data_IF_306832482644
#
_entry.id   IF_306832482644
#
_cell.length_a   1.000
_cell.length_b   1.000
_cell.length_c   1.000
_cell.angle_alpha   90.00
_cell.angle_beta   90.00
_cell.angle_gamma   90.00
#
_symmetry.space_group_name_H-M   'P 1'
#
loop_
_entity.id
_entity.type
_entity.pdbx_description
1 polymer ?
#
# COMPACT_ATOMS: atom_id res chain seq x y z
N UNK A 1 24.69 59.69 41.38
CA UNK A 1 26.04 58.89 41.77
C UNK A 1 25.86 58.03 42.53
N UNK A 2 26.93 56.88 41.84
CA UNK A 2 26.79 55.71 42.74
C UNK A 2 27.44 55.72 44.17
N UNK A 3 26.60 54.38 45.39
CA UNK A 3 27.46 53.91 46.39
C UNK A 3 27.14 52.47 46.00
N UNK A 4 27.93 51.60 46.50
CA UNK A 4 28.72 51.46 46.83
C UNK A 4 28.52 50.22 48.28
N UNK A 5 28.86 49.09 47.74
CA UNK A 5 29.09 47.89 49.01
C UNK A 5 28.28 47.37 50.16
N UNK A 6 28.45 46.02 50.04
CA UNK A 6 28.43 44.58 50.70
C UNK A 6 27.41 45.02 51.88
N UNK A 7 26.75 43.73 51.67
CA UNK A 7 26.58 42.57 52.79
C UNK A 7 27.21 42.68 54.08
N UNK A 8 25.87 42.14 55.15
CA UNK A 8 26.12 40.77 56.22
C UNK A 8 25.01 40.41 56.23
N UNK A 9 24.76 39.30 56.94
CA UNK A 9 23.89 38.26 56.97
C UNK A 9 23.26 38.92 58.40
N UNK A 10 21.59 38.37 58.97
CA UNK A 10 21.19 37.99 60.09
C UNK A 10 20.55 37.27 59.95
N UNK A 11 20.78 36.34 60.49
CA UNK A 11 19.87 34.58 60.60
C UNK A 11 18.85 34.92 61.78
N UNK A 12 17.74 34.96 61.46
CA UNK A 12 16.66 34.48 62.31
C UNK A 12 15.26 34.00 61.66
N UNK A 13 15.82 32.82 62.87
CA UNK A 13 14.36 31.63 63.24
C UNK A 13 13.16 32.01 63.27
N UNK A 14 12.24 31.40 62.44
CA UNK A 14 11.04 31.63 62.36
C UNK A 14 10.48 29.71 62.21
N UNK A 15 10.56 29.43 63.65
CA UNK A 15 9.61 28.35 63.85
C UNK A 15 8.15 27.73 63.53
N UNK A 16 7.92 27.25 62.19
CA UNK A 16 6.38 27.44 62.19
C UNK A 16 6.29 25.87 61.83
N UNK A 17 5.10 25.52 63.19
CA UNK A 17 4.97 23.80 63.81
C UNK A 17 4.34 23.27 62.42
N UNK A 18 4.55 22.39 62.84
CA UNK A 18 4.43 20.34 62.48
C UNK A 18 2.69 21.16 62.12
N UNK A 19 1.67 20.58 61.19
CA UNK A 19 0.94 19.56 61.53
C UNK A 19 1.39 17.80 60.32
N UNK A 20 1.42 17.23 60.70
CA UNK A 20 1.63 15.74 60.26
C UNK A 20 0.75 15.63 59.37
N UNK A 21 0.71 15.29 58.07
CA UNK A 21 0.22 14.56 57.05
C UNK A 21 1.22 13.46 56.90
N UNK A 22 1.06 12.02 57.31
CA UNK A 22 1.89 10.87 57.16
C UNK A 22 1.84 10.31 55.96
N UNK A 23 1.98 10.82 55.00
CA UNK A 23 1.94 9.53 53.75
C UNK A 23 2.45 10.24 52.15
N UNK A 24 3.76 10.50 52.16
CA UNK A 24 4.69 10.80 51.18
C UNK A 24 6.11 10.09 50.66
N UNK A 25 6.01 8.77 50.36
CA UNK A 25 7.26 8.80 49.95
C UNK A 25 7.47 9.27 48.14
N UNK A 26 8.28 10.44 48.11
CA UNK A 26 8.80 11.18 46.89
C UNK A 26 9.47 10.13 45.83
N UNK A 27 10.21 10.63 44.86
CA UNK A 27 9.27 11.72 43.56
C UNK A 27 9.52 11.42 42.01
N UNK A 28 9.21 11.76 41.55
CA UNK A 28 9.59 12.41 39.91
C UNK A 28 9.30 10.55 38.87
N UNK A 29 8.84 11.67 37.79
CA UNK A 29 8.85 10.73 36.59
C UNK A 29 7.49 11.27 35.37
N UNK A 30 8.37 12.42 34.87
CA UNK A 30 7.36 12.46 33.49
C UNK A 30 6.53 12.55 33.13
N UNK A 31 5.34 14.11 32.52
CA UNK A 31 4.21 13.94 32.13
C UNK A 31 4.75 14.37 30.37
N UNK A 32 5.61 13.03 29.91
CA UNK A 32 5.24 12.60 28.30
C UNK A 32 3.95 11.65 27.89
N UNK A 33 2.99 12.18 27.82
CA UNK A 33 1.78 11.50 26.89
C UNK A 33 2.52 11.22 26.11
N UNK A 34 3.37 10.80 25.69
CA UNK A 34 3.88 10.41 24.02
C UNK A 34 2.65 8.95 24.10
N UNK A 35 1.37 8.55 23.48
CA UNK A 35 0.86 7.68 23.33
C UNK A 35 1.51 7.32 22.12
N UNK A 36 2.63 6.45 22.75
CA UNK A 36 3.46 5.12 21.63
C UNK A 36 2.41 4.03 21.70
N UNK A 37 1.09 4.14 20.31
CA UNK A 37 0.63 3.10 19.95
C UNK A 37 2.15 2.06 19.63
N UNK A 38 2.02 1.34 20.16
CA UNK A 38 2.52 -0.17 20.31
C UNK A 38 2.07 -0.58 19.06
N UNK A 39 2.80 -0.20 17.41
CA UNK A 39 2.37 -0.80 16.31
C UNK A 39 2.71 -2.34 16.34
N UNK A 40 2.45 -3.19 16.80
CA UNK A 40 2.89 -4.80 16.90
C UNK A 40 2.55 -5.30 15.76
N UNK A 41 3.33 -4.99 14.21
CA UNK A 41 3.67 -5.29 12.94
C UNK A 41 3.76 -6.67 13.62
N UNK A 42 3.33 -7.23 13.72
CA UNK A 42 3.61 -8.93 13.92
C UNK A 42 2.48 -9.95 13.87
N UNK A 43 0.75 -9.57 13.67
CA UNK A 43 0.08 -10.41 13.84
C UNK A 43 0.02 -11.89 12.83
N UNK A 44 0.35 -13.12 13.46
CA UNK A 44 -0.19 -13.91 12.45
C UNK A 44 -1.48 -14.55 12.08
N UNK A 45 -1.80 -14.68 11.45
CA UNK A 45 -3.51 -14.83 11.20
C UNK A 45 -3.29 -14.24 9.38
N UNK A 46 -4.86 -14.71 9.05
CA UNK A 46 -5.66 -14.34 7.69
C UNK A 46 -5.16 -12.69 7.68
N UNK A 47 -5.41 -12.35 6.17
CA UNK A 47 -5.20 -10.63 6.29
C UNK A 47 -5.75 -10.93 4.88
N UNK A 48 -6.54 -9.99 4.72
CA UNK A 48 -7.66 -9.66 3.40
C UNK A 48 -6.94 -8.19 2.65
N UNK A 49 -6.64 -8.30 1.37
CA UNK A 49 -6.35 -7.35 0.69
C UNK A 49 -7.37 -7.03 -0.09
N UNK A 50 -7.74 -5.62 -0.69
CA UNK A 50 -8.84 -5.08 -1.28
C UNK A 50 -8.04 -3.66 -1.69
N UNK A 51 -7.66 -3.91 -3.27
CA UNK A 51 -7.10 -2.84 -4.37
C UNK A 51 -7.54 -1.94 -5.16
N UNK A 52 -7.61 -1.01 -5.56
CA UNK A 52 -8.33 -0.32 -6.74
C UNK A 52 -6.89 0.42 -7.42
N UNK A 53 -6.67 -0.10 -8.41
CA UNK A 53 -5.65 0.78 -9.25
C UNK A 53 -6.22 1.28 -10.53
N UNK A 54 -6.60 2.88 -10.50
CA UNK A 54 -6.54 3.34 -11.59
C UNK A 54 -5.33 3.81 -12.58
N UNK A 55 -5.15 3.60 -13.90
CA UNK A 55 -4.43 4.40 -14.57
C UNK A 55 -4.76 5.08 -15.88
N UNK A 56 -4.75 6.29 -16.33
CA UNK A 56 -5.02 6.71 -17.50
C UNK A 56 -4.22 5.96 -18.54
N UNK A 57 -5.59 5.18 -19.69
CA UNK A 57 -5.23 4.63 -20.94
C UNK A 57 -4.93 6.20 -22.12
N UNK A 58 -5.31 7.44 -21.79
CA UNK A 58 -5.24 8.60 -22.72
C UNK A 58 -4.52 9.50 -22.29
N UNK A 59 -3.68 9.84 -22.88
CA UNK A 59 -2.91 11.13 -23.14
C UNK A 59 -1.45 10.62 -22.60
N UNK A 60 -0.23 11.73 -22.96
CA UNK A 60 1.24 11.76 -22.57
C UNK A 60 1.98 11.47 -21.89
N UNK A 61 1.08 11.44 -20.24
CA UNK A 61 1.78 11.07 -18.94
C UNK A 61 0.68 10.10 -18.49
N UNK A 62 1.14 9.49 -17.57
CA UNK A 62 -0.01 8.54 -16.96
C UNK A 62 0.00 9.10 -15.51
N UNK A 63 -0.93 9.08 -15.28
CA UNK A 63 -1.75 8.89 -13.62
C UNK A 63 -1.92 7.73 -13.41
N UNK A 64 -1.62 7.72 -11.92
CA UNK A 64 -1.57 6.39 -11.45
C UNK A 64 -1.75 6.45 -9.78
N UNK A 65 -3.43 5.66 -9.71
CA UNK A 65 -4.05 6.24 -8.34
C UNK A 65 -4.41 4.96 -7.57
N UNK A 66 -3.36 4.44 -6.74
CA UNK A 66 -3.88 3.23 -6.41
C UNK A 66 -4.72 3.48 -4.33
N UNK A 67 -5.47 2.70 -4.52
CA UNK A 67 -6.19 2.31 -3.36
C UNK A 67 -5.84 1.60 -2.84
N UNK A 68 -5.10 1.03 -1.54
CA UNK A 68 -4.72 0.02 -1.35
C UNK A 68 -5.39 -0.25 0.20
N UNK A 69 -6.33 -1.24 0.54
CA UNK A 69 -6.86 -1.97 1.83
C UNK A 69 -6.45 -2.84 2.18
N UNK A 70 -5.89 -3.06 3.84
CA UNK A 70 -5.86 -4.36 3.90
C UNK A 70 -6.66 -4.74 5.27
N UNK A 71 -7.06 -5.73 5.71
CA UNK A 71 -7.63 -5.82 7.23
C UNK A 71 -7.31 -7.18 7.35
N UNK A 72 -6.92 -7.14 8.79
CA UNK A 72 -6.44 -8.18 9.98
C UNK A 72 -7.51 -8.33 11.22
N UNK A 73 -8.10 -9.42 10.95
CA UNK A 73 -8.91 -9.78 12.14
C UNK A 73 -7.85 -10.16 13.70
N UNK A 74 -7.82 -9.73 14.31
CA UNK A 74 -7.51 -10.40 15.58
C UNK A 74 -8.53 -11.64 16.54
N UNK A 75 -8.37 -11.95 17.77
CA UNK A 75 -9.28 -12.72 18.55
C UNK A 75 -10.34 -11.96 18.60
N UNK A 76 -9.90 -10.35 19.15
CA UNK A 76 -11.29 -9.60 19.94
C UNK A 76 -11.05 -8.46 19.23
N UNK A 77 -10.48 -8.10 18.06
CA UNK A 77 -10.44 -7.12 17.15
C UNK A 77 -10.40 -7.07 15.66
N UNK A 78 -11.30 -6.44 14.50
CA UNK A 78 -10.56 -6.45 13.38
C UNK A 78 -10.08 -4.99 12.66
N UNK A 79 -8.48 -4.76 12.89
CA UNK A 79 -7.61 -4.07 12.53
C UNK A 79 -7.74 -3.69 10.88
N UNK A 80 -7.76 -2.56 10.14
CA UNK A 80 -8.05 -1.79 9.34
C UNK A 80 -7.35 -0.94 8.75
N UNK A 81 -6.95 -0.88 7.72
CA UNK A 81 -6.17 0.02 6.65
C UNK A 81 -6.60 0.57 5.56
N UNK A 82 -6.48 1.71 5.27
CA UNK A 82 -6.94 2.72 4.33
C UNK A 82 -5.58 3.17 3.55
N UNK A 83 -5.20 3.06 2.41
CA UNK A 83 -3.87 3.75 1.80
C UNK A 83 -4.25 4.41 0.45
N UNK A 84 -3.58 5.72 0.05
CA UNK A 84 -4.29 6.05 -1.33
C UNK A 84 -3.13 7.14 -1.77
N UNK A 85 -2.86 7.16 -2.99
CA UNK A 85 -1.75 7.85 -3.68
C UNK A 85 -1.95 8.20 -4.64
N UNK A 86 -2.09 9.20 -5.18
CA UNK A 86 -1.35 9.64 -6.94
C UNK A 86 -0.52 9.94 -7.39
N UNK A 87 -0.08 9.59 -7.77
CA UNK A 87 1.60 9.54 -9.06
C UNK A 87 0.97 10.19 -10.25
N UNK A 88 1.61 11.51 -10.63
CA UNK A 88 1.19 12.60 -11.36
C UNK A 88 2.72 12.86 -12.20
N UNK A 89 3.50 11.92 -13.28
CA UNK A 89 4.50 12.30 -13.82
C UNK A 89 5.96 11.80 -12.74
N UNK A 90 5.71 10.92 -11.97
CA UNK A 90 6.56 9.86 -11.13
C UNK A 90 6.63 10.90 -9.72
N UNK A 91 5.91 11.73 -9.73
CA UNK A 91 5.92 12.12 -8.21
C UNK A 91 4.42 11.85 -7.56
N UNK A 92 4.70 10.91 -6.69
CA UNK A 92 3.76 10.46 -5.59
C UNK A 92 3.41 10.91 -4.28
N UNK A 93 2.41 11.36 -4.24
CA UNK A 93 1.57 12.06 -3.18
C UNK A 93 0.55 11.32 -2.43
N UNK A 94 0.44 11.04 -1.14
CA UNK A 94 -0.41 10.54 -0.38
C UNK A 94 -1.60 11.51 -0.10
N UNK A 95 -2.68 10.87 -0.60
CA UNK A 95 -3.96 11.64 -0.07
C UNK A 95 -4.85 11.16 0.80
N UNK A 96 -4.81 9.76 1.28
CA UNK A 96 -4.98 9.06 2.14
C UNK A 96 -4.43 8.34 3.02
N UNK A 97 -4.30 8.23 4.37
CA UNK A 97 -3.85 7.24 5.52
C UNK A 97 -4.78 7.33 6.89
N UNK A 98 -5.70 6.18 7.02
CA UNK A 98 -6.26 5.56 7.51
C UNK A 98 -6.27 4.25 8.22
N UNK A 99 -6.63 4.30 9.51
CA UNK A 99 -6.30 3.28 10.48
C UNK A 99 -7.38 3.08 11.47
N UNK A 100 -8.41 2.17 11.14
CA UNK A 100 -8.86 2.06 12.60
C UNK A 100 -9.10 0.25 12.85
N UNK A 101 -10.02 0.30 13.82
CA UNK A 101 -10.76 -1.13 14.61
C UNK A 101 -12.22 -1.11 14.82
N UNK A 102 -12.23 -2.42 14.32
CA UNK A 102 -13.90 -2.25 14.12
C UNK A 102 -13.91 -4.04 15.25
N UNK A 103 -15.29 -4.30 16.00
CA UNK A 103 -15.57 -5.52 16.66
C UNK A 103 -15.56 -6.51 15.67
N UNK A 104 -15.38 -7.61 16.15
CA UNK A 104 -15.25 -8.57 15.66
C UNK A 104 -16.34 -9.19 14.57
N UNK A 105 -16.32 -9.83 14.00
CA UNK A 105 -17.35 -10.07 12.69
C UNK A 105 -16.99 -11.06 11.94
N UNK A 106 -17.95 -11.82 11.42
CA UNK A 106 -18.16 -12.83 11.02
C UNK A 106 -17.39 -12.95 8.93
N UNK A 107 -17.38 -11.20 8.83
CA UNK A 107 -17.22 -10.69 7.45
C UNK A 107 -15.96 -10.09 7.47
N UNK A 108 -15.06 -10.37 7.97
CA UNK A 108 -13.45 -9.56 8.33
C UNK A 108 -13.69 -8.89 6.47
N UNK A 109 -13.04 -9.71 5.46
CA UNK A 109 -12.91 -9.01 4.34
C UNK A 109 -14.01 -7.76 3.66
N UNK A 110 -15.11 -7.35 4.00
CA UNK A 110 -16.37 -6.54 3.69
C UNK A 110 -15.36 -5.17 3.95
N UNK A 111 -14.92 -4.47 2.90
CA UNK A 111 -14.20 -2.91 3.11
C UNK A 111 -15.38 -1.80 3.62
N UNK A 112 -15.14 -1.11 4.40
CA UNK A 112 -15.91 -0.52 5.16
C UNK A 112 -15.65 1.22 5.24
N UNK A 113 -16.26 1.99 5.16
CA UNK A 113 -15.96 3.42 4.86
C UNK A 113 -15.45 4.34 6.44
N UNK A 114 -14.18 4.88 6.26
CA UNK A 114 -14.22 5.61 7.64
C UNK A 114 -13.39 6.46 7.70
N UNK A 115 -13.25 7.46 8.34
CA UNK A 115 -12.60 9.13 8.28
C UNK A 115 -12.76 10.24 6.96
N UNK A 116 -11.89 10.29 6.20
CA UNK A 116 -12.17 10.62 4.91
C UNK A 116 -12.63 9.27 3.50
N UNK A 117 -12.76 8.37 4.04
CA UNK A 117 -12.80 7.22 2.88
C UNK A 117 -14.09 6.83 3.04
N UNK A 118 -14.78 6.53 2.20
CA UNK A 118 -15.76 6.36 1.55
C UNK A 118 -16.25 5.62 0.03
N UNK A 119 -17.32 4.93 0.44
CA UNK A 119 -17.13 3.93 -0.59
C UNK A 119 -18.91 4.17 -1.40
N UNK A 120 -18.99 3.96 -2.59
CA UNK A 120 -20.41 4.28 -3.45
C UNK A 120 -20.55 2.58 -3.55
N UNK A 121 -21.78 2.37 -3.09
CA UNK A 121 -22.14 0.82 -3.72
C UNK A 121 -23.64 1.06 -4.28
N UNK A 122 -23.64 0.06 -5.19
CA UNK A 122 -24.88 -0.01 -5.99
C UNK A 122 -25.44 -1.36 -5.70
N UNK A 123 -26.14 -1.61 -6.69
CA UNK A 123 -27.24 -2.80 -6.36
C UNK A 123 -26.04 -4.17 -5.90
N UNK A 124 -27.04 -5.01 -5.30
CA UNK A 124 -26.45 -6.33 -4.94
C UNK A 124 -25.25 -6.27 -3.85
N UNK A 125 -24.86 -4.76 -3.60
CA UNK A 125 -23.52 -4.93 -2.42
C UNK A 125 -22.44 -5.15 -3.59
N UNK A 126 -22.77 -4.18 -4.37
CA UNK A 126 -21.44 -4.31 -5.43
C UNK A 126 -20.42 -2.73 -5.11
N UNK A 127 -19.35 -2.95 -5.08
CA UNK A 127 -18.84 -1.45 -5.14
C UNK A 127 -18.57 -0.76 -6.06
N UNK A 128 -19.30 0.29 -6.83
CA UNK A 128 -19.30 0.99 -8.11
C UNK A 128 -18.67 2.44 -7.60
N UNK A 129 -17.26 2.51 -6.86
CA UNK A 129 -17.00 3.71 -5.94
C UNK A 129 -16.35 3.63 -5.15
N UNK A 130 -14.88 4.33 -5.29
CA UNK A 130 -14.61 4.86 -3.66
C UNK A 130 -14.31 6.11 -3.88
N UNK A 131 -14.15 7.02 -2.47
CA UNK A 131 -14.13 8.49 -2.77
C UNK A 131 -13.23 8.91 -1.53
N UNK A 132 -12.60 9.77 -1.66
CA UNK A 132 -11.82 10.64 -0.64
C UNK A 132 -12.33 12.29 -0.82
N UNK A 133 -12.86 12.12 0.52
CA UNK A 133 -13.44 13.33 0.91
C UNK A 133 -12.82 14.07 2.18
N UNK A 134 -12.00 15.41 1.80
CA UNK A 134 -11.41 15.90 2.88
C UNK A 134 -11.27 17.51 2.23
N UNK A 135 -12.11 18.33 2.55
CA UNK A 135 -12.68 19.78 2.19
C UNK A 135 -12.91 19.88 0.78
N UNK A 136 -12.08 20.63 0.07
CA UNK A 136 -12.03 20.83 -1.44
C UNK A 136 -11.39 19.89 -2.35
N UNK A 137 -10.65 19.11 -1.53
CA UNK A 137 -9.76 18.05 -2.21
C UNK A 137 -10.88 16.73 -2.16
N UNK A 138 -11.77 16.83 -3.34
CA UNK A 138 -12.44 15.39 -3.45
C UNK A 138 -11.97 14.87 -4.50
N UNK A 139 -11.46 13.29 -4.24
CA UNK A 139 -10.97 12.32 -5.35
C UNK A 139 -12.28 11.72 -5.43
N UNK A 140 -13.03 11.44 -6.41
CA UNK A 140 -13.63 9.77 -6.80
C UNK A 140 -13.20 9.58 -7.98
N UNK A 141 -13.41 7.68 -7.23
CA UNK A 141 -12.60 6.55 -8.57
C UNK A 141 -14.29 6.24 -8.70
N UNK A 142 -14.73 6.32 -10.07
CA UNK A 142 -15.71 5.32 -10.60
C UNK A 142 -15.88 4.17 -11.04
N UNK A 143 -16.11 2.79 -10.35
CA UNK A 143 -15.76 1.66 -11.36
C UNK A 143 -16.93 1.73 -12.30
N UNK A 144 -16.61 1.16 -13.40
CA UNK A 144 -17.36 0.78 -14.81
C UNK A 144 -17.70 -0.70 -15.36
N UNK A 145 -18.15 -0.78 -16.28
CA UNK A 145 -18.28 -1.92 -16.73
C UNK A 145 -17.26 -3.02 -16.48
N UNK A 146 -17.19 -4.13 -16.48
CA UNK A 146 -16.13 -5.36 -16.60
C UNK A 146 -15.42 -5.83 -17.55
N UNK A 147 -14.67 -5.32 -18.07
CA UNK A 147 -13.68 -5.81 -19.27
C UNK A 147 -13.27 -7.48 -19.43
N UNK A 148 -12.49 -7.56 -18.00
CA UNK A 148 -12.02 -8.81 -17.96
C UNK A 148 -12.27 -9.14 -16.48
N UNK A 149 -12.08 -10.32 -16.35
CA UNK A 149 -12.10 -11.08 -14.82
C UNK A 149 -11.23 -12.20 -14.86
N UNK A 150 -10.30 -12.26 -14.28
CA UNK A 150 -9.31 -13.38 -13.49
C UNK A 150 -9.41 -14.04 -12.60
N UNK A 151 -9.20 -15.48 -12.04
CA UNK A 151 -9.15 -15.83 -10.71
C UNK A 151 -7.83 -16.21 -10.40
N UNK A 152 -7.16 -16.43 -8.91
CA UNK A 152 -5.74 -17.55 -9.02
C UNK A 152 -6.55 -18.47 -7.86
N UNK A 153 -4.98 -19.37 -7.79
CA UNK A 153 -5.63 -20.91 -7.29
C UNK A 153 -6.02 -20.60 -5.71
N UNK A 154 -5.66 -19.70 -5.20
CA UNK A 154 -5.85 -19.42 -3.54
C UNK A 154 -6.79 -18.15 -3.78
N UNK A 155 -7.86 -18.35 -4.01
CA UNK A 155 -8.90 -17.69 -4.02
C UNK A 155 -8.44 -15.64 -4.31
N UNK A 156 -8.04 -15.68 -5.27
CA UNK A 156 -7.68 -14.35 -5.46
C UNK A 156 -8.80 -14.20 -6.59
N UNK A 157 -9.12 -12.52 -6.72
CA UNK A 157 -9.61 -12.45 -8.07
C UNK A 157 -9.34 -11.02 -8.45
N UNK A 158 -9.20 -11.09 -9.73
CA UNK A 158 -8.81 -9.76 -9.96
C UNK A 158 -9.24 -9.37 -11.37
N UNK A 159 -10.32 -8.10 -11.15
CA UNK A 159 -10.98 -7.60 -12.20
C UNK A 159 -10.85 -6.61 -13.08
N UNK A 160 -10.64 -6.53 -13.89
CA UNK A 160 -10.43 -5.17 -14.71
C UNK A 160 -11.46 -4.63 -15.04
N UNK A 161 -11.87 -2.92 -15.18
CA UNK A 161 -12.74 -2.62 -15.08
C UNK A 161 -12.82 -1.18 -15.98
N UNK A 162 -13.45 -0.72 -16.95
CA UNK A 162 -13.44 0.30 -17.15
C UNK A 162 -13.78 1.39 -15.86
N UNK A 163 -13.09 2.50 -16.19
CA UNK A 163 -13.48 3.65 -15.45
C UNK A 163 -12.91 5.27 -15.00
N UNK A 164 -13.47 6.10 -14.20
CA UNK A 164 -12.52 7.79 -14.06
C UNK A 164 -12.39 7.96 -12.76
N UNK A 165 -11.28 8.45 -12.91
CA UNK A 165 -11.14 9.37 -11.74
C UNK A 165 -11.48 10.62 -11.82
N UNK A 166 -11.72 11.23 -10.55
CA UNK A 166 -12.15 12.94 -10.93
C UNK A 166 -11.77 13.65 -9.58
N UNK A 167 -10.64 14.28 -10.04
CA UNK A 167 -10.03 15.69 -9.44
C UNK A 167 -10.36 16.78 -9.46
N UNK A 168 -10.95 17.27 -8.04
CA UNK A 168 -11.58 18.17 -8.20
C UNK A 168 -12.79 18.38 -9.25
N UNK A 169 -12.97 19.02 -10.76
CA UNK A 169 -13.86 18.83 -11.87
C UNK A 169 -13.49 18.58 -12.98
N UNK A 170 -12.12 17.96 -12.86
CA UNK A 170 -11.57 17.33 -14.06
C UNK A 170 -12.19 15.84 -13.88
N UNK A 171 -12.54 15.61 -14.87
CA UNK A 171 -12.97 13.81 -15.22
C UNK A 171 -11.94 13.25 -16.25
N UNK A 172 -10.95 12.03 -15.80
CA UNK A 172 -10.27 11.64 -16.59
C UNK A 172 -10.72 9.70 -16.78
N UNK A 173 -11.06 9.46 -17.63
CA UNK A 173 -11.38 8.20 -17.90
C UNK A 173 -9.96 7.18 -18.45
N UNK A 174 -10.20 5.59 -17.70
CA UNK A 174 -9.10 4.97 -18.29
C UNK A 174 -9.64 3.63 -17.49
N UNK A 175 -8.41 2.54 -16.73
CA UNK A 175 -8.94 1.59 -16.35
C UNK A 175 -8.55 1.20 -14.88
N UNK A 176 -9.37 0.66 -14.73
CA UNK A 176 -9.50 -0.31 -13.00
C UNK A 176 -8.58 -1.27 -12.76
N UNK A 177 -8.02 -1.62 -12.13
CA UNK A 177 -7.69 -3.05 -11.58
C UNK A 177 -8.65 -3.33 -10.44
N UNK A 178 -9.40 -3.83 -10.01
CA UNK A 178 -10.25 -4.17 -8.50
C UNK A 178 -9.12 -5.84 -8.13
N UNK A 179 -8.58 -5.71 -7.17
CA UNK A 179 -8.22 -7.11 -6.62
C UNK A 179 -8.72 -7.02 -5.69
N UNK A 180 -8.86 -8.74 -5.25
CA UNK A 180 -9.13 -8.96 -3.91
C UNK A 180 -8.15 -10.49 -3.72
N UNK A 181 -7.90 -10.16 -2.42
CA UNK A 181 -6.19 -11.54 -2.39
C UNK A 181 -7.21 -11.91 -0.94
N UNK A 182 -6.82 -12.58 -0.32
CA UNK A 182 -6.60 -13.66 0.81
C UNK A 182 -5.47 -14.20 0.73
N UNK A 183 -4.64 -13.99 2.59
CA UNK A 183 -4.00 -14.32 2.66
C UNK A 183 -4.06 -15.16 4.13
N UNK A 184 -3.38 -16.66 3.71
CA UNK A 184 -4.26 -17.15 5.10
C UNK A 184 -2.81 -17.41 5.79
N UNK A 185 -2.87 -17.99 7.15
CA UNK A 185 -1.76 -18.32 8.03
C UNK A 185 -1.58 -19.94 7.81
N UNK A 186 -2.00 -20.73 6.82
CA UNK A 186 -1.84 -22.14 6.38
C UNK A 186 -0.37 -21.85 5.25
N UNK A 187 -0.58 -20.58 4.60
CA UNK A 187 0.31 -20.68 3.44
C UNK A 187 1.27 -19.58 3.65
N UNK A 188 2.70 -19.16 2.98
CA UNK A 188 3.49 -18.04 2.95
C UNK A 188 3.02 -16.49 1.99
N UNK A 189 2.97 -15.67 2.38
CA UNK A 189 2.77 -14.53 2.47
C UNK A 189 2.69 -14.55 0.80
N UNK A 190 1.85 -14.13 0.13
CA UNK A 190 1.91 -13.24 -1.07
C UNK A 190 2.86 -12.25 -1.42
N UNK A 191 3.67 -12.40 -2.63
CA UNK A 191 4.85 -11.00 -2.62
C UNK A 191 4.26 -9.98 -3.56
N UNK A 192 4.63 -9.58 -4.58
CA UNK A 192 4.58 -8.64 -5.32
C UNK A 192 3.56 -8.76 -6.32
N UNK A 193 3.11 -7.57 -6.87
CA UNK A 193 1.91 -7.70 -7.92
C UNK A 193 2.08 -6.33 -9.14
N UNK A 194 2.14 -6.93 -10.16
CA UNK A 194 2.32 -5.76 -10.94
C UNK A 194 0.98 -5.67 -12.01
N UNK A 195 0.55 -4.50 -12.42
CA UNK A 195 -0.65 -3.89 -13.35
C UNK A 195 0.23 -3.22 -14.30
N UNK A 196 0.42 -3.17 -15.40
CA UNK A 196 0.79 -2.75 -16.76
C UNK A 196 -0.18 -2.48 -17.96
N UNK A 197 -0.08 -1.75 -18.70
CA UNK A 197 -0.85 -1.34 -19.90
C UNK A 197 -0.03 -0.47 -20.71
N UNK A 198 -0.64 -0.71 -21.96
CA UNK A 198 0.24 -0.50 -23.50
C UNK A 198 -1.17 0.07 -24.13
N UNK A 199 -1.69 1.25 -23.07
CA UNK A 199 -2.72 2.33 -23.71
C UNK A 199 -3.91 1.30 -23.55
N UNK A 200 -4.67 1.26 -24.19
CA UNK A 200 -5.79 0.65 -24.58
C UNK A 200 -5.80 -1.06 -25.51
N UNK A 201 -4.60 -1.41 -25.93
CA UNK A 201 -4.06 -2.47 -26.37
C UNK A 201 -3.92 -3.42 -26.09
N UNK A 202 -3.08 -3.54 -24.51
CA UNK A 202 -2.67 -4.51 -24.04
C UNK A 202 -2.47 -4.41 -21.63
N UNK A 203 -3.12 -5.15 -21.72
CA UNK A 203 -3.89 -5.11 -19.94
C UNK A 203 -2.91 -6.38 -19.22
N UNK A 204 -1.82 -6.45 -18.97
CA UNK A 204 -1.28 -7.17 -17.64
C UNK A 204 -1.10 -7.16 -16.27
N UNK A 205 -1.70 -8.14 -15.65
CA UNK A 205 -1.70 -8.40 -14.08
C UNK A 205 -0.67 -9.45 -13.96
N UNK A 206 0.00 -9.31 -12.87
CA UNK A 206 1.35 -10.28 -12.74
C UNK A 206 1.27 -10.40 -11.13
N UNK A 207 0.99 -12.11 -10.29
CA UNK A 207 1.69 -11.63 -9.02
C UNK A 207 2.58 -13.33 -8.67
N UNK A 208 3.27 -12.75 -7.67
CA UNK A 208 3.87 -13.38 -7.07
C UNK A 208 3.15 -14.63 -6.32
N UNK A 209 3.52 -15.85 -6.36
CA UNK A 209 3.12 -16.90 -4.99
C UNK A 209 3.35 -16.94 -4.35
N UNK A 210 4.34 -16.27 -3.82
CA UNK A 210 5.48 -16.08 -2.18
C UNK A 210 6.12 -14.46 -2.00
N UNK A 211 5.76 -14.10 -1.36
CA UNK A 211 7.13 -13.01 -1.51
C UNK A 211 8.57 -13.32 -1.91
N UNK A 212 9.04 -12.69 -2.48
CA UNK A 212 10.39 -12.68 -2.79
C UNK A 212 11.44 -12.95 -2.11
N UNK A 213 12.46 -13.94 -2.49
CA UNK A 213 13.52 -14.13 -1.47
C UNK A 213 14.46 -14.22 -2.55
N UNK A 214 15.62 -13.66 -1.80
CA UNK A 214 17.23 -13.50 -2.82
C UNK A 214 17.53 -14.76 -3.18
N UNK A 215 17.12 -15.66 -2.42
CA UNK A 215 17.95 -17.24 -2.50
C UNK A 215 17.18 -18.00 -3.54
N UNK A 216 15.86 -17.73 -3.33
CA UNK A 216 14.90 -18.54 -4.42
C UNK A 216 13.80 -17.36 -4.89
N UNK A 217 13.75 -17.13 -6.28
CA UNK A 217 12.75 -16.23 -6.92
C UNK A 217 11.18 -16.79 -6.65
N UNK A 218 10.13 -16.23 -6.02
CA UNK A 218 8.87 -17.24 -6.43
C UNK A 218 9.04 -17.39 -7.51
N UNK A 219 7.54 -18.48 -7.94
CA UNK A 219 7.34 -18.57 -9.25
C UNK A 219 5.91 -17.51 -9.31
N UNK A 220 5.82 -16.49 -10.51
CA UNK A 220 4.81 -15.89 -10.32
C UNK A 220 3.85 -16.14 -11.49
N UNK A 221 2.59 -15.34 -11.81
CA UNK A 221 0.97 -16.25 -12.39
C UNK A 221 1.19 -14.59 -12.90
N UNK A 222 0.68 -14.37 -14.44
CA UNK A 222 -0.03 -13.47 -14.81
C UNK A 222 -0.63 -14.02 -16.09
N UNK A 223 -2.15 -12.43 -16.18
CA UNK A 223 -3.20 -12.50 -16.81
C UNK A 223 -2.71 -11.47 -17.94
N UNK A 224 -3.80 -11.52 -18.81
CA UNK A 224 -3.17 -10.60 -20.14
C UNK A 224 -4.52 -10.36 -20.77
N UNK A 225 -4.96 -9.19 -21.12
CA UNK A 225 -5.41 -9.29 -22.04
C UNK A 225 -4.96 -8.80 -23.29
N UNK A 226 -5.22 -8.85 -24.53
CA UNK A 226 -4.58 -8.27 -25.75
C UNK A 226 -5.95 -7.69 -26.61
N UNK A 227 -5.92 -6.91 -26.97
CA UNK A 227 -7.43 -6.37 -27.33
C UNK A 227 -8.63 -6.83 -26.48
N UNK A 228 -8.86 -8.02 -27.53
CA UNK A 228 -9.82 -8.68 -26.98
C UNK A 228 -9.76 -10.30 -26.41
N UNK A 229 -8.49 -10.61 -26.53
CA UNK A 229 -7.96 -11.74 -26.23
C UNK A 229 -7.68 -11.93 -24.43
N UNK A 230 -7.86 -13.06 -24.21
CA UNK A 230 -7.81 -12.62 -22.95
C UNK A 230 -6.14 -14.32 -23.07
N UNK A 231 -5.19 -14.01 -22.20
CA UNK A 231 -4.07 -14.30 -22.11
C UNK A 231 -3.83 -15.12 -20.27
N UNK A 232 -3.45 -16.03 -20.43
CA UNK A 232 -3.03 -16.54 -19.13
C UNK A 232 -1.57 -17.76 -18.80
N UNK A 233 -0.60 -17.18 -17.69
CA UNK A 233 0.38 -17.27 -17.71
C UNK A 233 0.72 -18.01 -16.39
N UNK A 234 0.61 -19.55 -16.23
CA UNK A 234 0.48 -20.11 -15.24
C UNK A 234 1.74 -20.04 -14.07
N UNK A 235 2.80 -20.13 -15.25
CA UNK A 235 4.43 -19.62 -14.61
C UNK A 235 4.71 -18.90 -15.61
N UNK A 236 5.63 -17.82 -14.55
CA UNK A 236 6.31 -16.95 -15.09
C UNK A 236 7.46 -16.68 -14.36
N UNK A 237 8.52 -16.32 -15.35
CA UNK A 237 9.93 -16.07 -13.74
C UNK A 237 10.20 -14.62 -14.09
N UNK A 238 10.19 -13.85 -13.15
CA UNK A 238 10.66 -12.36 -13.13
C UNK A 238 11.92 -12.08 -12.11
N UNK A 239 13.01 -12.23 -12.32
CA UNK A 239 14.19 -11.87 -12.11
C UNK A 239 14.42 -10.22 -11.76
N UNK A 240 15.02 -10.31 -10.94
CA UNK A 240 15.49 -8.76 -10.27
C UNK A 240 17.26 -8.67 -11.09
N UNK A 241 17.16 -7.91 -12.10
CA UNK A 241 18.61 -7.23 -12.81
C UNK A 241 19.06 -6.64 -11.95
N UNK A 242 18.44 -5.13 -11.37
CA UNK A 242 19.43 -4.24 -10.96
C UNK A 242 18.49 -3.83 -9.71
N UNK A 243 19.46 -3.85 -8.56
CA UNK A 243 18.78 -3.46 -7.11
C UNK A 243 19.45 -2.10 -6.79
N UNK A 244 18.94 -1.60 -5.86
CA UNK A 244 19.10 -0.59 -4.99
C UNK A 244 18.65 -0.63 -3.37
N UNK A 245 20.03 -0.41 -2.80
CA UNK A 245 19.60 -0.47 -1.34
C UNK A 245 19.10 0.74 -0.97
N UNK A 246 18.23 0.21 0.06
CA UNK A 246 17.52 1.22 1.07
C UNK A 246 17.77 1.25 2.50
N UNK A 247 18.29 1.95 2.83
CA UNK A 247 19.31 2.17 4.57
C UNK A 247 17.85 2.17 5.33
N UNK A 248 16.71 2.79 5.12
CA UNK A 248 16.37 3.19 6.50
C UNK A 248 15.68 1.59 6.80
N UNK A 249 15.39 0.83 5.88
CA UNK A 249 14.73 -0.87 6.29
C UNK A 249 15.92 -1.74 6.30
N UNK A 250 16.91 -1.16 5.78
CA UNK A 250 18.35 -2.01 5.32
C UNK A 250 17.85 -3.11 4.12
N UNK A 251 17.20 -3.23 3.19
CA UNK A 251 17.07 -4.00 2.15
C UNK A 251 17.31 -3.34 1.03
N UNK A 252 17.61 -4.45 0.28
CA UNK A 252 17.61 -4.47 -1.32
C UNK A 252 16.40 -4.33 -1.77
N UNK A 253 16.04 -3.54 -2.76
CA UNK A 253 14.77 -3.18 -3.53
C UNK A 253 15.50 -3.49 -4.95
N UNK A 254 14.52 -3.76 -5.71
CA UNK A 254 14.19 -4.22 -7.10
C UNK A 254 14.23 -2.75 -7.86
N UNK A 255 15.21 -2.47 -8.85
CA UNK A 255 14.70 -1.01 -9.57
C UNK A 255 15.08 -1.70 -11.17
N UNK A 256 15.16 -2.64 -11.75
CA UNK A 256 14.31 -3.49 -13.05
C UNK A 256 14.50 -4.80 -12.51
N UNK A 257 13.58 -5.17 -13.73
CA UNK A 257 13.11 -6.73 -14.02
C UNK A 257 13.35 -6.91 -15.31
N UNK A 258 13.52 -7.82 -15.31
CA UNK A 258 13.22 -8.84 -16.56
C UNK A 258 11.95 -10.24 -16.45
N UNK A 259 11.33 -9.92 -17.43
CA UNK A 259 9.93 -11.11 -17.60
C UNK A 259 9.96 -11.55 -18.30
N UNK A 260 9.37 -13.83 -18.56
CA UNK A 260 9.47 -14.63 -19.08
C UNK A 260 8.77 -15.55 -18.53
N UNK A 261 8.14 -16.43 -19.52
CA UNK A 261 7.46 -17.56 -19.57
C UNK A 261 8.35 -18.44 -20.19
N UNK A 262 8.55 -20.06 -19.62
CA UNK A 262 9.52 -21.21 -19.94
C UNK A 262 8.42 -21.39 -21.27
N UNK A 263 6.57 -21.53 -20.99
CA UNK A 263 6.29 -22.51 -21.81
C UNK A 263 5.30 -21.59 -22.64
N UNK A 264 5.82 -20.03 -22.81
CA UNK A 264 4.52 -19.47 -23.47
C UNK A 264 5.57 -18.16 -23.92
N UNK A 265 5.35 -17.20 -24.90
CA UNK A 265 6.19 -16.72 -26.00
C UNK A 265 5.72 -15.65 -25.46
N UNK A 266 6.26 -15.04 -23.75
CA UNK A 266 6.18 -13.95 -23.17
C UNK A 266 7.45 -13.32 -22.79
N UNK A 267 8.27 -12.74 -23.30
CA UNK A 267 9.07 -11.91 -22.68
C UNK A 267 9.16 -10.20 -22.28
N UNK A 268 9.87 -9.56 -21.37
CA UNK A 268 9.89 -8.15 -20.84
C UNK A 268 10.81 -7.67 -20.47
N UNK A 269 11.15 -6.56 -19.85
CA UNK A 269 11.87 -6.12 -19.58
C UNK A 269 10.71 -4.69 -18.92
N UNK A 270 11.01 -4.29 -17.33
CA UNK A 270 10.64 -3.34 -16.78
C UNK A 270 11.96 -2.17 -15.78
N UNK A 271 11.60 -1.38 -16.23
CA UNK A 271 12.79 -0.41 -14.76
C UNK A 271 11.73 0.85 -14.42
N UNK A 272 12.20 0.85 -12.85
CA UNK A 272 11.87 2.41 -12.05
C UNK A 272 11.84 3.67 -12.93
N UNK A 273 10.78 4.27 -12.73
CA UNK A 273 10.45 5.49 -13.27
C UNK A 273 10.75 6.53 -11.90
N UNK A 274 9.52 6.06 -10.96
CA UNK A 274 9.65 6.56 -9.80
C UNK A 274 9.27 5.75 -8.69
N UNK A 275 9.32 5.88 -7.63
CA UNK A 275 9.00 5.33 -6.80
C UNK A 275 8.52 6.07 -5.16
N UNK A 276 7.51 5.29 -4.76
CA UNK A 276 7.53 5.54 -3.41
C UNK A 276 7.68 4.47 -2.08
N UNK A 277 8.41 4.67 -1.25
CA UNK A 277 8.45 3.41 0.01
C UNK A 277 8.12 3.64 1.29
N UNK A 278 7.29 2.90 1.82
CA UNK A 278 6.87 3.00 3.07
C UNK A 278 7.63 2.20 3.65
N UNK A 279 8.57 2.55 4.86
CA UNK A 279 9.13 1.71 5.69
C UNK A 279 8.00 1.65 7.16
N UNK A 280 8.09 -0.13 7.17
CA UNK A 280 7.44 -0.66 8.52
C UNK A 280 7.86 -0.78 9.71
N UNK A 281 7.15 -0.60 10.75
CA UNK A 281 7.57 -0.88 12.27
C UNK A 281 8.09 -2.26 11.90
N UNK A 282 9.07 -2.62 13.21
CA UNK A 282 9.76 -3.60 13.70
C UNK A 282 11.04 -3.52 14.84
N UNK A 283 11.43 -4.61 15.31
CA UNK A 283 11.98 -4.97 16.29
C UNK A 283 13.30 -5.15 15.72
N UNK A 284 13.60 -6.08 14.84
CA UNK A 284 15.07 -5.87 13.84
C UNK A 284 15.42 -4.64 13.62
N UNK A 285 17.06 -5.24 12.81
CA UNK A 285 17.43 -4.45 12.52
C UNK A 285 17.22 -3.83 10.80
N UNK A 286 16.57 -5.25 10.33
CA UNK A 286 15.83 -5.08 8.74
C UNK A 286 14.26 -5.10 9.06
N UNK A 287 13.83 -4.05 8.65
CA UNK A 287 12.08 -3.37 8.82
C UNK A 287 11.45 -4.17 7.11
N UNK A 288 10.22 -4.11 7.61
CA UNK A 288 9.30 -4.33 6.67
C UNK A 288 8.82 -3.19 5.88
N UNK A 289 9.02 -3.34 4.54
CA UNK A 289 8.89 -2.05 3.23
C UNK A 289 7.51 -2.70 2.29
N UNK A 290 7.29 -1.67 2.09
CA UNK A 290 5.98 -1.68 1.12
C UNK A 290 6.58 -0.52 0.08
N UNK A 291 6.90 -0.79 -1.56
CA UNK A 291 7.43 0.13 -2.31
C UNK A 291 6.01 0.35 -3.43
N UNK A 292 6.17 1.14 -4.12
CA UNK A 292 5.13 1.18 -5.24
C UNK A 292 5.96 2.19 -5.66
N UNK A 293 6.41 1.05 -7.28
CA UNK A 293 6.88 1.57 -8.18
C UNK A 293 6.10 2.12 -9.40
N UNK A 294 6.15 3.34 -10.20
CA UNK A 294 6.04 3.70 -11.23
C UNK A 294 7.18 3.41 -12.34
N UNK A 295 6.57 2.17 -12.86
CA UNK A 295 7.61 1.13 -13.86
C UNK A 295 7.22 1.45 -15.38
N UNK A 296 8.21 1.41 -16.42
CA UNK A 296 8.41 1.29 -17.64
C UNK A 296 8.80 0.09 -18.20
N UNK A 297 8.89 0.24 -19.15
CA UNK A 297 9.50 -1.05 -20.40
C UNK A 297 8.84 -1.46 -21.84
N UNK A 298 9.08 -2.69 -21.91
CA UNK A 298 8.48 -3.84 -22.99
C UNK A 298 8.02 -5.13 -22.82
N UNK A 299 7.00 -5.73 -23.26
CA UNK A 299 6.67 -6.39 -23.22
C UNK A 299 6.74 -7.23 -24.49
N UNK A 300 7.45 -8.33 -25.20
CA UNK A 300 6.96 -8.91 -26.21
C UNK A 300 6.31 -10.37 -25.88
N UNK A 301 4.95 -10.27 -26.79
CA UNK A 301 3.79 -11.37 -26.66
C UNK A 301 3.65 -12.09 -28.19
N UNK A 302 4.17 -13.30 -28.36
CA UNK A 302 4.21 -13.92 -29.88
C UNK A 302 4.99 -13.11 -30.97
N UNK A 303 6.22 -12.41 -30.41
CA UNK A 303 6.99 -11.85 -31.38
C UNK A 303 6.20 -10.17 -31.42
N UNK A 304 5.01 -9.90 -31.08
CA UNK A 304 4.74 -8.41 -30.93
C UNK A 304 5.08 -7.78 -29.73
N UNK A 305 5.28 -6.38 -30.23
CA UNK A 305 6.23 -5.54 -29.08
C UNK A 305 5.29 -4.73 -28.44
N UNK A 306 4.92 -4.19 -27.04
CA UNK A 306 4.50 -3.92 -27.01
C UNK A 306 4.90 -2.74 -25.39
N UNK A 307 5.49 -1.08 -25.92
CA UNK A 307 5.62 -0.41 -24.50
C UNK A 307 4.67 -0.45 -23.62
N UNK A 308 5.22 -0.91 -22.09
CA UNK A 308 4.36 -1.03 -20.98
C UNK A 308 4.49 -0.14 -20.12
N UNK A 309 3.74 0.96 -19.89
CA UNK A 309 3.75 1.21 -18.24
C UNK A 309 2.72 0.79 -17.58
N UNK A 310 3.14 1.10 -15.51
CA UNK A 310 2.01 0.95 -14.51
C UNK A 310 2.50 0.68 -13.04
N UNK A 311 1.77 -0.08 -12.29
CA UNK A 311 2.53 -0.36 -11.16
C UNK A 311 3.15 -1.43 -11.07
N UNK A 312 3.91 -1.42 -10.23
CA UNK A 312 5.14 -2.47 -9.66
C UNK A 312 4.79 -2.41 -8.00
N UNK A 313 3.82 -2.88 -7.27
CA UNK A 313 3.62 -3.20 -5.45
C UNK A 313 4.13 -4.32 -5.26
N UNK A 314 5.85 -3.47 -4.67
CA UNK A 314 6.85 -4.72 -3.94
C UNK A 314 6.31 -4.80 -2.57
N UNK A 315 6.23 -6.12 -1.79
CA UNK A 315 6.32 -6.20 -0.71
C UNK A 315 7.49 -7.32 0.12
N UNK A 316 8.15 -6.88 0.98
CA UNK A 316 8.89 -7.53 2.02
C UNK A 316 7.90 -7.19 3.51
N UNK A 317 8.19 -8.61 4.07
CA UNK A 317 7.70 -8.29 5.53
C UNK A 317 8.92 -8.70 6.57
#
# INVERSE_FOLDING_TARGET
>A
MKSILSGVAILSLAISLSACNPDNPAPAGDLSSTQTMVNKTGFSGPSYERSFVFMTTTGDSLLLVPWLLETTPDSNTVFREARGWVDRGGTWEPFLTERWQTAPTRYPARVLPYGTFRIVVGDRGRVDGVMYLDGPRNLELALGSSVAQWSGPREERFQLLEGSFRLGEERLDGIVLDIARLHSSDRPPRGDWAFLISGDSLQIVVQGDMEHDIETPPNYRGWGRVDSEELQWPSLKIDWVQMSVYQPARRNLPVSWTLSSPNASVVGTLEVLASEIITGTGSGPVLPVQALFEVAGTISIDSLSFPVRGLFNHRRK
#
